data_IF_240716695964
#
_entry.id   IF_240716695964
#
_cell.length_a   1.000
_cell.length_b   1.000
_cell.length_c   1.000
_cell.angle_alpha   90.00
_cell.angle_beta   90.00
_cell.angle_gamma   90.00
#
_symmetry.space_group_name_H-M   'P 1'
#
loop_
_entity.id
_entity.type
_entity.pdbx_description
1 polymer ?
#
# COMPACT_ATOMS: atom_id res chain seq x y z
N UNK A 1 14.92 15.66 5.75
CA UNK A 1 13.98 15.32 5.70
C UNK A 1 13.51 13.51 6.43
N UNK A 2 13.25 13.78 7.45
CA UNK A 2 12.84 12.03 7.81
C UNK A 2 11.66 11.83 6.41
N UNK A 3 12.58 10.46 5.70
CA UNK A 3 11.87 9.79 4.63
C UNK A 3 10.37 9.40 4.94
N UNK A 4 9.80 8.66 4.16
CA UNK A 4 8.47 7.99 4.62
C UNK A 4 8.92 6.60 4.08
N UNK A 5 8.24 5.80 4.89
CA UNK A 5 8.69 4.18 4.26
C UNK A 5 7.37 3.60 4.19
N UNK A 6 7.09 3.04 2.80
CA UNK A 6 6.34 2.26 2.36
C UNK A 6 6.37 0.89 2.31
N UNK A 7 4.98 0.46 2.53
CA UNK A 7 5.14 -1.16 2.90
C UNK A 7 3.98 -1.73 1.77
N UNK A 8 4.12 -3.12 1.00
CA UNK A 8 3.74 -3.68 0.13
C UNK A 8 3.24 -4.96 0.55
N UNK A 9 1.91 -5.24 0.55
CA UNK A 9 1.65 -6.98 1.32
C UNK A 9 0.64 -6.89 -0.35
N UNK A 10 1.05 -8.32 -0.62
CA UNK A 10 -0.02 -8.81 -1.62
C UNK A 10 -1.14 -9.58 -1.22
N UNK A 11 -2.05 -10.03 -1.44
CA UNK A 11 -3.68 -10.84 -0.94
C UNK A 11 -4.57 -10.97 -2.18
N UNK A 12 -4.64 -12.92 -2.06
CA UNK A 12 -5.75 -13.58 -3.10
C UNK A 12 -7.01 -13.09 -2.51
N UNK A 13 -7.42 -12.54 -1.84
CA UNK A 13 -8.72 -11.65 -2.08
C UNK A 13 -8.78 -10.21 -1.68
N UNK A 14 -10.11 -9.56 -1.93
CA UNK A 14 -10.25 -8.35 -1.67
C UNK A 14 -10.93 -8.00 -0.49
N UNK A 15 -11.46 -9.01 0.14
CA UNK A 15 -11.89 -9.10 1.68
C UNK A 15 -10.60 -8.99 2.41
N UNK A 16 -9.86 -9.65 2.29
CA UNK A 16 -8.81 -10.21 3.06
C UNK A 16 -8.24 -8.57 3.18
N UNK A 17 -7.73 -8.19 1.43
CA UNK A 17 -7.16 -6.67 1.41
C UNK A 17 -7.44 -5.57 2.50
N UNK A 18 -9.11 -5.81 2.08
CA UNK A 18 -9.73 -4.50 2.30
C UNK A 18 -9.85 -4.84 4.06
N UNK A 19 -10.05 -6.09 4.76
CA UNK A 19 -9.69 -6.03 6.29
C UNK A 19 -8.49 -5.49 6.70
N UNK A 20 -7.13 -6.31 6.47
CA UNK A 20 -6.35 -5.67 6.87
C UNK A 20 -5.95 -3.74 6.82
N UNK A 21 -6.32 -3.45 5.39
CA UNK A 21 -6.17 -1.92 5.51
C UNK A 21 -7.19 -1.52 6.26
N UNK A 22 -8.38 -1.42 6.73
CA UNK A 22 -9.03 -1.11 7.66
C UNK A 22 -8.34 -1.40 9.30
N UNK A 23 -8.13 -2.39 9.64
CA UNK A 23 -7.16 -2.30 11.18
C UNK A 23 -5.68 -1.74 10.60
N UNK A 24 -5.42 -1.45 9.27
CA UNK A 24 -4.47 -0.30 9.71
C UNK A 24 -4.97 1.51 10.30
N UNK A 25 -5.66 1.30 9.11
CA UNK A 25 -6.46 2.70 9.00
C UNK A 25 -7.17 3.11 10.95
N UNK A 26 -7.49 1.72 11.49
CA UNK A 26 -7.76 1.56 12.94
C UNK A 26 -6.53 1.77 14.30
N UNK A 27 -5.27 1.30 13.68
CA UNK A 27 -4.30 1.21 14.77
C UNK A 27 -3.17 2.13 14.40
N UNK A 28 -3.30 2.95 13.41
CA UNK A 28 -2.05 4.06 13.28
C UNK A 28 -3.15 5.16 12.85
N UNK A 29 -2.45 6.52 13.25
CA UNK A 29 -2.93 7.77 13.37
C UNK A 29 -2.61 8.26 11.82
N UNK A 30 -3.37 9.46 11.14
CA UNK A 30 -2.94 10.31 10.35
C UNK A 30 -1.65 10.67 9.96
N UNK A 31 -0.90 11.26 10.70
CA UNK A 31 0.50 11.42 11.30
C UNK A 31 1.25 10.18 11.04
N UNK A 32 1.39 9.16 11.58
CA UNK A 32 1.97 7.90 11.59
C UNK A 32 1.70 7.26 10.10
N UNK A 33 0.31 6.96 9.43
CA UNK A 33 -0.05 6.72 8.32
C UNK A 33 -0.61 7.86 7.30
N UNK A 34 0.12 8.13 6.01
CA UNK A 34 0.28 9.43 5.36
C UNK A 34 -0.43 8.67 3.82
N UNK A 35 -0.40 7.46 3.90
CA UNK A 35 -0.78 6.73 2.58
C UNK A 35 -1.31 5.56 3.03
N UNK A 36 -2.80 4.97 2.36
CA UNK A 36 -3.67 3.87 2.39
C UNK A 36 -4.36 3.79 1.24
N UNK A 37 -3.88 2.53 0.30
CA UNK A 37 -4.19 2.46 -0.90
C UNK A 37 -4.38 1.04 -0.99
N UNK A 38 -5.25 0.32 -2.11
CA UNK A 38 -5.94 -1.00 -1.84
C UNK A 38 -5.81 -1.14 -3.82
N UNK A 39 -4.82 -1.67 -4.25
CA UNK A 39 -4.73 -2.26 -5.79
C UNK A 39 -5.27 -3.56 -5.99
N UNK A 40 -6.59 -3.71 -7.54
CA UNK A 40 -6.46 -4.95 -7.96
C UNK A 40 -5.03 -5.20 -9.10
N UNK A 41 -4.49 -6.57 -8.95
CA UNK A 41 -3.73 -7.01 -9.37
C UNK A 41 -4.54 -7.62 -10.96
N UNK A 42 -4.34 -6.92 -12.01
CA UNK A 42 -5.15 -7.42 -13.13
C UNK A 42 -4.29 -8.65 -13.83
N UNK A 43 -3.15 -9.46 -14.00
CA UNK A 43 -2.93 -10.60 -14.59
C UNK A 43 -2.76 -11.58 -13.64
N UNK A 44 -2.85 -11.68 -11.92
CA UNK A 44 -3.11 -12.33 -11.16
C UNK A 44 -4.82 -12.74 -10.75
N UNK A 45 -5.48 -11.53 -10.38
CA UNK A 45 -6.32 -10.85 -10.02
C UNK A 45 -6.26 -10.65 -8.09
N UNK A 46 -5.02 -10.84 -8.03
CA UNK A 46 -5.03 -10.92 -6.41
C UNK A 46 -5.12 -9.30 -6.41
N UNK A 47 -4.85 -8.81 -4.92
CA UNK A 47 -4.96 -7.76 -4.22
C UNK A 47 -3.80 -6.95 -3.39
N UNK A 48 -2.91 -5.93 -3.95
CA UNK A 48 -2.20 -4.94 -3.61
C UNK A 48 -2.50 -4.23 -2.61
N UNK A 49 -2.11 -4.24 -0.88
CA UNK A 49 -2.44 -3.23 0.13
C UNK A 49 -0.83 -2.38 -0.04
N UNK A 50 -1.04 -0.87 -0.04
CA UNK A 50 -0.01 -0.19 0.07
C UNK A 50 -0.07 0.33 1.07
N UNK A 51 0.86 1.09 2.29
CA UNK A 51 0.90 1.64 3.18
C UNK A 51 2.30 2.44 3.11
N UNK A 52 2.09 3.78 3.32
CA UNK A 52 3.43 4.81 3.31
C UNK A 52 3.19 5.33 4.75
N UNK A 53 4.26 5.45 5.55
CA UNK A 53 4.33 5.09 7.04
C UNK A 53 5.23 6.90 6.94
N UNK A 54 5.15 7.79 7.72
CA UNK A 54 6.38 8.88 7.91
C UNK A 54 7.51 8.55 8.54
N UNK A 55 8.42 9.09 8.44
CA UNK A 55 9.54 9.10 8.67
C UNK A 55 9.97 8.69 10.12
N UNK A 56 9.32 9.35 10.81
CA UNK A 56 9.65 9.35 11.99
C UNK A 56 8.77 8.42 13.32
N UNK A 57 7.99 7.37 12.49
CA UNK A 57 7.36 6.18 13.11
C UNK A 57 8.23 5.47 13.52
N UNK A 58 8.48 5.08 14.89
CA UNK A 58 9.12 4.34 15.73
C UNK A 58 9.03 2.69 14.69
N UNK A 59 10.30 1.94 14.74
CA UNK A 59 10.43 0.68 14.48
C UNK A 59 9.83 -0.53 14.67
N UNK A 60 9.14 -0.55 16.30
CA UNK A 60 8.32 -1.25 16.42
C UNK A 60 7.01 -1.40 15.99
N UNK A 61 6.35 -0.06 15.71
CA UNK A 61 5.20 0.34 14.95
C UNK A 61 5.09 -0.34 13.88
N UNK A 62 6.56 0.11 13.11
CA UNK A 62 6.96 -1.02 11.63
C UNK A 62 6.46 -2.06 11.50
N UNK A 63 7.23 -3.08 13.01
CA UNK A 63 7.14 -4.21 13.04
C UNK A 63 5.73 -4.69 13.71
N UNK A 64 4.65 -3.98 14.35
CA UNK A 64 3.59 -4.51 14.44
C UNK A 64 2.54 -4.27 12.54
N UNK A 65 2.65 -3.40 12.00
CA UNK A 65 2.03 -2.87 10.31
C UNK A 65 2.76 -4.15 10.04
N UNK A 66 3.68 -4.72 9.84
CA UNK A 66 4.43 -6.35 9.03
C UNK A 66 3.64 -7.71 9.44
N UNK A 67 3.43 -7.53 10.76
CA UNK A 67 2.78 -8.47 11.56
C UNK A 67 1.61 -8.75 11.37
N UNK A 68 0.94 -7.35 11.12
CA UNK A 68 -0.52 -7.57 10.78
C UNK A 68 -0.94 -7.96 9.52
N UNK A 69 -0.28 -7.36 8.83
CA UNK A 69 -0.50 -7.64 6.90
C UNK A 69 0.11 -8.92 6.76
N UNK A 70 0.99 -9.38 7.31
CA UNK A 70 1.77 -10.65 7.09
C UNK A 70 0.63 -11.97 7.95
N UNK A 71 -0.21 -11.54 8.30
CA UNK A 71 -1.09 -12.52 8.95
C UNK A 71 -1.59 -13.90 7.55
N UNK A 72 -1.96 -12.84 6.63
CA UNK A 72 -2.35 -13.44 5.05
C UNK A 72 -2.00 -13.28 3.85
N UNK A 73 -1.13 -12.11 3.89
CA UNK A 73 -0.64 -10.90 2.69
C UNK A 73 0.77 -11.61 2.86
N UNK A 74 1.28 -11.27 1.16
CA UNK A 74 2.34 -11.79 1.06
C UNK A 74 3.32 -10.27 1.09
N UNK A 75 4.43 -10.27 1.22
CA UNK A 75 5.61 -8.94 1.25
C UNK A 75 5.75 -9.02 0.24
N UNK A 76 5.71 -7.47 -0.21
CA UNK A 76 5.96 -7.35 -2.10
C UNK A 76 7.62 -6.17 -1.53
N UNK A 77 8.46 -6.18 -2.04
CA UNK A 77 9.57 -5.38 -2.16
C UNK A 77 9.41 -4.09 -2.52
N UNK A 78 9.54 -3.06 -1.67
CA UNK A 78 9.95 -1.70 -2.05
C UNK A 78 10.07 -1.76 -3.61
N UNK A 79 10.78 -1.73 -4.37
CA UNK A 79 11.42 -1.97 -5.22
C UNK A 79 10.46 -2.28 -6.61
N UNK A 80 10.00 -3.41 -6.43
CA UNK A 80 9.02 -4.10 -6.65
C UNK A 80 7.17 -3.26 -6.83
N UNK A 81 7.08 -2.73 -6.12
CA UNK A 81 5.61 -2.01 -5.63
C UNK A 81 5.24 -0.99 -6.73
N UNK A 82 6.44 -0.40 -7.79
CA UNK A 82 6.36 0.63 -9.10
C UNK A 82 6.27 0.05 -10.14
N UNK A 83 6.87 -1.83 -10.13
CA UNK A 83 6.17 -2.68 -11.23
C UNK A 83 4.76 -3.48 -10.97
N UNK A 84 4.50 -3.67 -9.74
CA UNK A 84 3.24 -4.09 -9.15
C UNK A 84 1.99 -3.12 -9.59
N UNK A 85 2.37 -1.31 -9.16
CA UNK A 85 1.19 0.19 -9.55
C UNK A 85 1.42 -0.32 -11.37
N UNK A 86 2.20 -0.57 -12.10
CA UNK A 86 2.04 -0.12 -13.07
C UNK A 86 1.72 -1.76 -14.02
N UNK A 87 1.09 -3.14 -13.55
CA UNK A 87 0.61 -4.15 -13.67
C UNK A 87 -0.62 -4.12 -13.48
N UNK A 88 -1.35 -2.46 -12.57
CA UNK A 88 -2.89 -2.26 -12.38
C UNK A 88 -3.14 -1.51 -13.86
N UNK A 89 -2.07 -0.74 -14.58
CA UNK A 89 -2.32 0.34 -15.34
C UNK A 89 -2.49 -0.51 -16.40
N UNK A 90 -3.46 -1.23 -16.76
CA UNK A 90 -3.49 -1.69 -18.44
C UNK A 90 -4.59 -1.08 -18.84
N UNK A 91 -4.19 0.03 -19.48
CA UNK A 91 -5.36 0.85 -20.35
C UNK A 91 -5.79 2.52 -19.88
N UNK A 92 -5.06 3.16 -20.67
CA UNK A 92 -5.01 4.96 -20.73
C UNK A 92 -4.57 5.30 -19.38
N UNK A 93 -3.64 6.30 -19.77
CA UNK A 93 -2.99 7.61 -18.61
C UNK A 93 -3.65 7.68 -17.12
N UNK A 94 -2.82 7.31 -16.06
CA UNK A 94 -3.78 7.64 -14.40
C UNK A 94 -4.45 8.91 -14.15
N UNK A 95 -5.40 8.99 -13.80
CA UNK A 95 -6.06 9.78 -13.52
C UNK A 95 -5.11 11.44 -12.35
N UNK A 96 -4.45 10.16 -11.33
CA UNK A 96 -4.19 11.58 -10.69
C UNK A 96 -3.01 12.83 -11.37
N UNK A 97 -2.23 12.15 -12.70
CA UNK A 97 -1.49 13.00 -13.35
C UNK A 97 -2.32 14.21 -14.17
N UNK A 98 -3.41 13.72 -14.13
CA UNK A 98 -4.70 14.94 -14.66
C UNK A 98 -4.46 16.38 -13.68
N UNK A 99 -4.25 16.27 -12.64
CA UNK A 99 -4.50 17.39 -11.75
C UNK A 99 -3.09 18.56 -11.65
N UNK A 100 -1.90 18.08 -11.76
CA UNK A 100 -0.37 18.20 -11.62
C UNK A 100 0.02 18.92 -12.78
N UNK A 101 -0.72 18.99 -14.21
CA UNK A 101 -0.14 19.99 -15.98
C UNK A 101 -1.72 20.40 -16.31
N UNK A 102 -1.69 21.67 -15.89
CA UNK A 102 -2.95 22.54 -16.50
C UNK A 102 -3.30 22.55 -18.07
N UNK A 103 -4.10 22.89 -18.24
CA UNK A 103 -5.02 22.99 -19.65
C UNK A 103 -6.15 23.18 -19.46
#
# INVERSE_FOLDING_TARGET
MAGSHSLGYEFVSEEEARYHARELDRRFTREELLVLRIYRIRWNDNYLVEATFAGGVPASRMDDARALLGESGVAVHAEDLEDYKRATEGGTLPGWLRRFFGG
#
